data_IF_863075833188
#
_entry.id   IF_863075833188
#
_cell.length_a   1.000
_cell.length_b   1.000
_cell.length_c   1.000
_cell.angle_alpha   90.00
_cell.angle_beta   90.00
_cell.angle_gamma   90.00
#
_symmetry.space_group_name_H-M   'P 1'
#
loop_
_entity.id
_entity.type
_entity.pdbx_description
1 polymer ?
#
# COMPACT_ATOMS: atom_id res chain seq x y z
N UNK A 1 16.56 -15.20 10.39
CA UNK A 1 17.07 -13.54 9.82
C UNK A 1 15.44 -12.48 9.75
N UNK A 2 14.38 -13.24 8.71
CA UNK A 2 12.97 -12.48 8.17
C UNK A 2 12.76 -11.68 9.46
N UNK A 3 12.56 -12.66 10.55
CA UNK A 3 11.94 -12.23 12.22
C UNK A 3 12.86 -10.87 12.77
N UNK A 4 14.07 -11.14 12.73
CA UNK A 4 15.13 -10.04 13.12
C UNK A 4 14.70 -8.89 11.70
N UNK A 5 14.72 -8.82 11.11
CA UNK A 5 14.12 -8.11 9.67
C UNK A 5 13.79 -7.21 10.28
N UNK A 6 12.22 -7.62 10.06
CA UNK A 6 11.04 -6.63 11.05
C UNK A 6 10.86 -6.32 12.26
N UNK A 7 11.52 -7.07 13.02
CA UNK A 7 11.74 -6.20 14.14
C UNK A 7 12.49 -5.05 14.39
N UNK A 8 13.26 -5.15 13.15
CA UNK A 8 14.45 -3.85 13.09
C UNK A 8 13.95 -2.95 12.34
N UNK A 9 13.27 -3.19 11.34
CA UNK A 9 12.69 -1.95 10.65
C UNK A 9 11.25 -1.41 11.47
N UNK A 10 10.54 -1.98 12.23
CA UNK A 10 9.58 -1.34 13.23
C UNK A 10 10.45 -0.57 14.41
N UNK A 11 11.34 -0.71 14.57
CA UNK A 11 12.26 -0.10 15.62
C UNK A 11 12.49 1.34 15.38
N UNK A 12 11.75 2.12 16.07
CA UNK A 12 11.71 3.88 15.75
C UNK A 12 11.26 3.79 14.82
N UNK A 13 10.33 3.46 13.78
CA UNK A 13 10.04 3.39 12.75
C UNK A 13 9.18 4.72 12.43
N UNK A 14 9.93 5.64 11.39
CA UNK A 14 8.73 7.09 11.49
C UNK A 14 8.15 7.05 10.03
N UNK A 15 7.12 6.95 10.18
CA UNK A 15 5.96 6.57 9.03
C UNK A 15 5.40 8.19 8.42
N UNK A 16 5.60 8.92 7.53
CA UNK A 16 5.27 9.52 6.52
C UNK A 16 3.81 10.07 6.63
N UNK A 17 3.17 11.24 7.39
CA UNK A 17 1.79 11.52 7.49
C UNK A 17 1.45 12.40 6.31
N UNK A 18 1.49 12.00 5.19
CA UNK A 18 1.08 13.15 4.31
C UNK A 18 -0.49 13.54 3.83
N UNK A 19 -1.32 14.24 4.04
CA UNK A 19 -2.55 15.13 4.51
C UNK A 19 -3.06 14.78 5.72
N UNK A 20 -4.14 14.38 5.34
CA UNK A 20 -5.12 13.75 6.45
C UNK A 20 -6.01 12.21 5.80
N UNK A 21 -6.72 11.58 6.70
CA UNK A 21 -7.57 10.74 6.11
C UNK A 21 -8.84 11.39 5.54
N UNK A 22 -9.49 10.74 4.59
CA UNK A 22 -10.67 11.34 3.61
C UNK A 22 -11.76 11.54 4.85
N UNK A 23 -12.48 12.68 5.01
CA UNK A 23 -13.64 12.65 5.91
C UNK A 23 -14.58 11.40 6.62
N UNK A 24 -15.06 10.24 5.38
CA UNK A 24 -15.89 9.29 5.50
C UNK A 24 -14.93 8.03 5.98
N UNK A 25 -13.62 8.22 5.80
CA UNK A 25 -12.75 6.95 5.99
C UNK A 25 -12.97 6.66 7.77
N UNK A 26 -13.34 6.60 8.49
CA UNK A 26 -13.20 6.56 10.22
C UNK A 26 -12.62 4.98 10.06
N UNK A 27 -12.55 4.55 9.50
CA UNK A 27 -11.90 2.65 9.99
C UNK A 27 -10.43 2.72 9.83
N UNK A 28 -9.59 3.76 9.40
CA UNK A 28 -8.05 3.92 9.15
C UNK A 28 -7.65 5.15 10.18
N UNK A 29 -8.84 5.33 10.99
CA UNK A 29 -8.44 6.24 12.23
C UNK A 29 -6.84 5.15 13.04
N UNK A 30 -6.05 6.12 13.53
CA UNK A 30 -4.59 5.96 14.24
C UNK A 30 -4.79 6.56 15.52
N UNK A 31 -4.41 5.68 16.72
CA UNK A 31 -4.27 6.67 17.85
C UNK A 31 -2.33 6.63 17.85
N UNK A 32 -1.72 7.66 17.17
CA UNK A 32 -0.81 7.87 17.44
C UNK A 32 0.04 7.94 18.44
N UNK A 33 -0.63 8.32 19.50
CA UNK A 33 -0.05 8.57 21.11
C UNK A 33 0.13 6.68 21.48
N UNK A 34 -0.36 5.82 21.41
CA UNK A 34 -0.36 4.72 21.62
C UNK A 34 0.03 3.85 20.31
N UNK A 35 0.82 4.11 18.92
CA UNK A 35 1.94 3.32 18.45
C UNK A 35 2.54 3.76 18.81
N UNK A 36 3.33 5.18 19.44
CA UNK A 36 4.76 5.39 20.24
C UNK A 36 4.91 4.62 21.42
N UNK A 37 3.73 4.65 22.73
CA UNK A 37 3.75 4.33 23.92
C UNK A 37 4.05 2.94 24.04
N UNK A 38 3.76 2.03 23.09
CA UNK A 38 3.38 0.47 23.09
C UNK A 38 4.37 -0.46 21.85
N UNK A 39 4.67 0.68 20.38
CA UNK A 39 5.46 0.02 19.67
C UNK A 39 6.68 0.90 19.64
N UNK A 40 6.89 2.21 19.86
CA UNK A 40 8.06 2.74 19.45
C UNK A 40 7.61 3.41 17.51
N UNK A 41 6.50 3.35 17.62
CA UNK A 41 6.67 3.88 16.17
C UNK A 41 5.90 5.43 16.03
N UNK A 42 6.65 6.49 15.07
CA UNK A 42 6.40 7.86 15.13
C UNK A 42 5.73 7.81 13.59
N UNK A 43 4.45 9.09 13.86
CA UNK A 43 4.27 9.41 12.92
C UNK A 43 4.52 10.93 12.15
N UNK A 44 5.27 11.17 11.36
CA UNK A 44 5.74 12.63 10.84
C UNK A 44 4.57 13.01 9.70
N UNK A 45 4.44 14.15 10.28
CA UNK A 45 3.37 15.42 9.28
C UNK A 45 4.18 15.57 8.71
N UNK A 46 3.01 15.27 6.76
CA UNK A 46 3.86 16.53 5.64
C UNK A 46 2.80 17.08 5.41
N UNK A 47 2.71 18.37 5.12
CA UNK A 47 1.64 19.02 4.30
C UNK A 47 1.90 18.84 2.91
N UNK A 48 0.17 18.82 2.61
CA UNK A 48 0.36 18.39 1.11
C UNK A 48 0.59 19.75 -0.20
N UNK A 49 0.52 20.87 0.91
CA UNK A 49 1.23 22.33 0.11
C UNK A 49 2.62 22.09 -0.01
N UNK A 50 3.39 21.28 0.82
CA UNK A 50 5.22 21.67 0.85
C UNK A 50 5.32 20.20 -0.59
N UNK A 51 4.82 19.13 -0.88
CA UNK A 51 4.20 18.49 -1.68
C UNK A 51 4.17 19.11 -2.88
N UNK A 52 3.50 19.65 -3.59
CA UNK A 52 2.81 20.53 -4.57
C UNK A 52 3.89 21.76 -4.58
N UNK A 53 4.01 22.43 -3.75
CA UNK A 53 5.05 23.41 -4.09
C UNK A 53 6.22 22.81 -4.57
N UNK A 54 7.15 21.80 -3.85
CA UNK A 54 8.46 21.21 -4.09
C UNK A 54 8.35 19.97 -5.57
N UNK A 55 7.33 19.67 -6.07
CA UNK A 55 6.52 19.39 -7.57
C UNK A 55 6.58 20.78 -8.83
N UNK A 56 6.10 21.56 -8.18
CA UNK A 56 6.17 22.72 -8.98
C UNK A 56 7.31 22.99 -9.16
N UNK A 57 8.50 23.62 -8.33
CA UNK A 57 9.48 23.86 -8.67
C UNK A 57 10.49 22.68 -9.15
N UNK A 58 10.13 21.47 -8.99
CA UNK A 58 10.99 20.22 -10.33
C UNK A 58 10.79 20.44 -11.44
N UNK A 59 9.66 20.67 -11.87
CA UNK A 59 8.99 21.48 -13.33
C UNK A 59 9.54 22.78 -13.71
N UNK A 60 9.40 23.55 -12.89
CA UNK A 60 10.03 24.54 -13.23
C UNK A 60 11.61 24.66 -13.15
N UNK A 61 11.84 24.10 -12.55
CA UNK A 61 13.73 24.43 -12.87
C UNK A 61 13.68 23.03 -13.71
N UNK A 62 13.38 22.29 -14.26
CA UNK A 62 13.59 21.19 -15.49
C UNK A 62 14.83 20.52 -15.26
N UNK A 63 15.13 19.79 -14.13
CA UNK A 63 16.34 19.47 -14.00
C UNK A 63 16.74 17.99 -14.16
N UNK A 64 18.25 17.12 -14.49
CA UNK A 64 18.06 16.00 -14.85
C UNK A 64 17.73 14.94 -14.62
N UNK A 65 17.40 15.02 -13.27
CA UNK A 65 16.63 13.79 -12.68
C UNK A 65 15.75 13.70 -12.51
N UNK A 66 14.79 14.76 -12.53
CA UNK A 66 13.22 14.62 -12.78
C UNK A 66 12.93 14.82 -14.81
N UNK A 67 13.74 15.13 -15.38
CA UNK A 67 13.74 14.82 -16.70
C UNK A 67 13.77 13.61 -17.07
N UNK A 68 14.91 12.76 -16.58
CA UNK A 68 15.58 11.58 -16.45
C UNK A 68 14.11 10.63 -16.34
N UNK A 69 13.83 10.60 -15.07
CA UNK A 69 12.47 10.33 -14.41
C UNK A 69 11.20 10.44 -15.41
N UNK A 70 10.67 11.70 -15.52
CA UNK A 70 9.60 11.59 -16.97
C UNK A 70 9.74 10.60 -17.59
N UNK A 71 11.10 10.82 -18.41
CA UNK A 71 11.24 9.88 -19.74
C UNK A 71 10.99 8.16 -19.22
N UNK A 72 11.30 7.80 -18.31
CA UNK A 72 11.05 6.43 -18.00
C UNK A 72 9.96 6.15 -17.47
N UNK A 73 9.44 6.87 -16.82
CA UNK A 73 8.07 6.81 -16.20
C UNK A 73 7.00 6.74 -17.73
N UNK A 74 7.10 7.57 -18.80
CA UNK A 74 6.58 7.72 -20.06
C UNK A 74 6.79 6.32 -20.90
N UNK A 75 8.02 6.27 -21.14
CA UNK A 75 8.71 5.20 -21.95
C UNK A 75 7.94 3.64 -21.49
N UNK A 76 7.49 3.60 -20.06
CA UNK A 76 7.05 2.05 -19.50
C UNK A 76 5.19 2.15 -19.47
N UNK A 77 4.79 3.38 -19.37
CA UNK A 77 3.34 3.37 -19.19
C UNK A 77 3.05 4.07 -20.13
N UNK A 78 1.81 3.61 -20.93
CA UNK A 78 0.84 4.29 -21.71
C UNK A 78 -0.16 5.44 -21.18
N UNK A 79 0.48 6.38 -21.44
CA UNK A 79 0.43 7.68 -20.94
C UNK A 79 -0.90 8.89 -22.15
N UNK A 80 -1.02 8.33 -23.18
CA UNK A 80 -1.88 8.90 -24.50
C UNK A 80 -3.17 9.21 -24.16
N UNK A 81 -4.07 8.66 -23.04
CA UNK A 81 -5.17 9.11 -22.38
C UNK A 81 -5.38 10.90 -21.41
N UNK A 82 -3.73 10.84 -21.20
CA UNK A 82 -3.56 11.94 -20.53
C UNK A 82 -2.94 13.34 -20.70
N UNK A 83 -3.16 14.34 -20.86
CA UNK A 83 -2.58 15.58 -21.05
C UNK A 83 -1.21 15.49 -20.42
N UNK A 84 -0.12 15.72 -21.45
CA UNK A 84 1.48 15.97 -20.82
C UNK A 84 1.54 16.56 -19.62
N UNK A 85 1.36 17.34 -19.50
CA UNK A 85 0.60 18.81 -18.13
C UNK A 85 0.59 17.26 -16.32
N UNK A 86 -0.51 17.08 -16.83
CA UNK A 86 -0.64 16.01 -15.91
C UNK A 86 0.19 14.72 -15.22
N UNK A 87 0.57 14.23 -16.54
CA UNK A 87 1.80 13.31 -16.49
C UNK A 87 2.81 14.12 -16.08
N UNK A 88 3.59 15.28 -16.41
CA UNK A 88 4.45 15.96 -15.49
C UNK A 88 3.95 16.01 -14.20
N UNK A 89 2.70 16.42 -13.64
CA UNK A 89 2.38 16.68 -12.35
C UNK A 89 2.99 15.48 -11.31
N UNK A 90 2.62 14.33 -12.30
CA UNK A 90 2.12 12.61 -11.20
C UNK A 90 3.89 12.42 -11.30
N UNK A 91 5.24 12.31 -12.60
CA UNK A 91 6.14 13.07 -12.16
C UNK A 91 7.22 13.14 -11.23
N UNK A 92 7.02 14.42 -11.21
CA UNK A 92 6.92 15.14 -9.80
C UNK A 92 6.59 15.63 -8.68
N UNK A 93 5.80 14.89 -8.14
CA UNK A 93 5.05 14.81 -7.08
C UNK A 93 5.44 13.46 -6.54
N UNK A 94 5.68 12.37 -7.67
CA UNK A 94 6.49 11.29 -7.11
C UNK A 94 7.96 11.46 -6.42
N UNK A 95 8.90 12.50 -7.16
CA UNK A 95 10.10 12.67 -6.89
C UNK A 95 9.84 13.89 -5.64
N UNK A 96 8.91 14.59 -5.29
CA UNK A 96 8.98 15.35 -4.56
C UNK A 96 8.30 14.92 -2.85
N UNK A 97 8.02 13.74 -2.95
CA UNK A 97 7.49 13.11 -2.03
C UNK A 97 9.02 12.45 -1.82
N UNK A 98 9.48 11.42 -2.17
CA UNK A 98 10.64 10.93 -2.00
C UNK A 98 11.87 11.75 -1.46
N UNK A 99 11.66 12.77 -1.77
CA UNK A 99 13.38 14.05 -1.35
C UNK A 99 12.45 14.75 0.22
N UNK A 100 10.75 14.52 0.61
CA UNK A 100 10.33 15.06 1.62
C UNK A 100 10.17 13.39 2.83
N UNK A 101 10.35 12.18 1.96
CA UNK A 101 10.55 11.06 3.08
C UNK A 101 12.20 11.06 3.76
N UNK A 102 12.98 11.20 2.53
CA UNK A 102 14.37 11.23 3.09
C UNK A 102 14.58 12.37 3.99
N UNK A 103 14.59 13.60 3.29
CA UNK A 103 15.02 14.84 4.50
C UNK A 103 14.16 14.41 5.93
N UNK A 104 13.09 13.68 6.01
CA UNK A 104 12.29 13.86 7.43
C UNK A 104 12.49 11.92 7.88
N UNK A 105 13.74 11.64 7.13
CA UNK A 105 13.92 9.97 7.67
C UNK A 105 13.28 9.05 7.78
N UNK A 106 12.00 9.35 7.27
CA UNK A 106 10.70 8.36 6.48
C UNK A 106 10.77 7.08 5.54
N UNK A 107 11.04 6.24 5.65
CA UNK A 107 11.19 4.80 4.90
C UNK A 107 9.75 3.97 4.60
N UNK A 108 8.31 4.33 5.00
CA UNK A 108 6.91 4.36 4.87
C UNK A 108 6.24 5.50 4.96
N UNK A 109 5.39 5.58 4.58
CA UNK A 109 4.24 6.47 4.37
C UNK A 109 2.72 6.33 4.17
N UNK A 110 1.99 7.25 4.89
CA UNK A 110 0.29 7.10 4.73
C UNK A 110 -0.13 8.75 3.89
N UNK A 111 -0.98 8.35 2.42
CA UNK A 111 -0.91 9.28 2.02
C UNK A 111 -2.13 9.97 1.36
N UNK A 112 -2.70 11.03 1.14
CA UNK A 112 -3.79 11.23 0.86
C UNK A 112 -3.82 11.87 -0.36
N UNK A 113 -4.56 10.47 -1.32
CA UNK A 113 -4.37 10.36 -2.29
C UNK A 113 -5.95 11.23 -3.45
N UNK A 114 -6.84 11.09 -2.83
CA UNK A 114 -8.18 11.29 -3.63
C UNK A 114 -8.90 12.99 -3.03
N UNK A 115 -8.84 13.33 -1.81
CA UNK A 115 -9.23 14.37 -1.08
C UNK A 115 -8.41 15.81 -1.85
N UNK A 116 -7.27 16.00 -1.10
CA UNK A 116 -6.52 17.11 -1.31
C UNK A 116 -5.70 17.16 -2.19
N UNK A 117 -4.87 16.33 -2.65
CA UNK A 117 -4.21 16.42 -3.94
C UNK A 117 -4.79 16.40 -5.66
N UNK A 118 -6.04 15.90 -5.88
CA UNK A 118 -6.57 16.28 -6.67
C UNK A 118 -7.22 18.10 -6.64
N UNK A 119 -7.56 18.60 -5.58
CA UNK A 119 -7.61 20.09 -5.53
C UNK A 119 -6.56 21.13 -5.63
N UNK A 120 -5.01 20.19 -4.89
CA UNK A 120 -4.26 21.00 -5.09
C UNK A 120 -3.39 20.30 -6.22
N UNK A 121 -3.20 19.67 -7.22
CA UNK A 121 -2.10 19.55 -8.30
C UNK A 121 -3.01 19.42 -9.62
N UNK A 122 -4.26 19.16 -9.32
CA UNK A 122 -5.32 19.31 -10.36
C UNK A 122 -5.53 17.88 -11.40
N UNK A 123 -4.71 16.61 -10.57
CA UNK A 123 -4.85 15.08 -10.70
C UNK A 123 -4.42 14.30 -10.26
N UNK A 124 -5.47 13.14 -9.95
CA UNK A 124 -5.43 12.31 -9.24
C UNK A 124 -3.57 11.47 -9.02
N UNK A 125 -2.93 11.04 -7.97
CA UNK A 125 -2.04 10.96 -8.12
C UNK A 125 -1.46 9.10 -7.54
N UNK A 126 -2.19 8.34 -7.99
CA UNK A 126 -2.58 7.58 -7.81
C UNK A 126 -1.21 6.62 -7.97
N UNK A 127 -1.02 6.83 -9.66
CA UNK A 127 0.58 6.23 -9.99
C UNK A 127 1.33 6.02 -9.11
N UNK A 128 1.38 7.34 -8.19
CA UNK A 128 2.82 7.81 -7.10
C UNK A 128 3.20 6.82 -6.27
N UNK A 129 1.60 6.41 -5.98
CA UNK A 129 2.46 4.99 -4.63
C UNK A 129 2.73 3.89 -4.82
N UNK A 130 2.53 3.43 -6.66
CA UNK A 130 3.24 2.13 -7.13
C UNK A 130 4.78 2.74 -7.37
N UNK A 131 4.99 3.29 -7.98
CA UNK A 131 6.13 4.32 -8.32
C UNK A 131 6.79 4.56 -7.36
N UNK A 132 6.36 4.59 -6.02
CA UNK A 132 7.29 4.70 -4.40
C UNK A 132 7.36 3.21 -3.95
N UNK A 133 6.39 2.65 -3.93
CA UNK A 133 7.00 1.14 -3.61
C UNK A 133 7.62 0.63 -4.07
N UNK A 134 7.98 0.63 -5.47
CA UNK A 134 8.90 0.02 -6.59
C UNK A 134 10.34 1.17 -5.99
N UNK A 135 10.36 2.30 -5.87
CA UNK A 135 11.98 3.10 -5.29
C UNK A 135 12.02 2.85 -3.76
N UNK A 136 11.29 1.97 -3.31
CA UNK A 136 11.92 1.71 -1.78
C UNK A 136 11.03 2.15 -0.77
N UNK A 137 10.30 3.18 -0.72
CA UNK A 137 9.51 4.01 0.00
C UNK A 137 7.92 3.79 -0.05
N UNK A 138 7.28 2.42 0.46
CA UNK A 138 6.02 2.20 0.08
C UNK A 138 5.14 2.91 0.47
N UNK A 139 4.21 3.31 -0.23
CA UNK A 139 3.10 4.55 0.62
C UNK A 139 1.46 3.81 0.92
N UNK A 140 0.67 3.83 1.62
CA UNK A 140 -0.61 3.52 1.84
C UNK A 140 -1.78 4.42 1.81
N UNK A 141 -2.57 4.35 0.77
CA UNK A 141 -3.62 5.10 0.23
C UNK A 141 -4.25 5.46 1.60
N UNK A 142 -4.91 6.89 1.11
CA UNK A 142 -5.75 7.82 2.16
C UNK A 142 -5.77 7.48 3.49
N UNK A 143 -4.32 7.90 3.29
CA UNK A 143 -3.87 8.23 4.74
C UNK A 143 -4.09 6.78 6.50
N UNK A 144 -3.80 5.74 5.47
CA UNK A 144 -3.93 4.89 6.40
C UNK A 144 -2.62 4.74 7.16
N UNK A 145 -2.15 5.16 8.31
CA UNK A 145 -1.09 4.71 8.86
C UNK A 145 -0.76 3.19 9.65
N UNK A 146 -2.02 2.47 9.27
CA UNK A 146 -1.91 1.13 9.96
C UNK A 146 -1.39 0.30 8.53
N UNK A 147 -1.75 0.53 7.59
CA UNK A 147 -1.54 0.11 6.33
C UNK A 147 -0.11 0.45 6.13
N UNK A 148 0.23 1.79 6.10
CA UNK A 148 1.50 1.63 5.92
C UNK A 148 2.66 1.11 6.93
N UNK A 149 2.52 0.61 8.19
CA UNK A 149 3.38 0.11 8.79
C UNK A 149 2.71 -1.30 8.56
N UNK A 150 1.86 -2.11 7.96
CA UNK A 150 1.42 -3.27 7.67
C UNK A 150 2.98 -3.67 5.96
N UNK A 151 2.91 -2.65 4.99
CA UNK A 151 3.63 -2.53 4.06
C UNK A 151 5.10 -2.70 4.59
N UNK A 152 5.41 -2.08 5.78
CA UNK A 152 6.78 -2.02 6.31
C UNK A 152 7.15 -3.57 6.85
N UNK A 153 5.99 -3.81 7.54
CA UNK A 153 6.30 -5.20 7.88
C UNK A 153 6.39 -6.32 6.44
N UNK A 154 5.70 -6.30 5.40
CA UNK A 154 5.71 -7.06 4.72
C UNK A 154 6.99 -7.17 3.59
N UNK A 155 7.77 -5.56 3.69
CA UNK A 155 8.61 -5.26 2.64
C UNK A 155 10.11 -6.04 3.88
N UNK A 156 10.17 -5.54 5.16
CA UNK A 156 10.88 -6.17 5.55
C UNK A 156 11.19 -7.78 5.80
N UNK A 157 9.70 -8.29 5.58
CA UNK A 157 9.53 -10.18 5.91
C UNK A 157 10.28 -10.48 4.42
N UNK A 158 9.80 -9.91 3.49
CA UNK A 158 10.32 -10.64 1.95
C UNK A 158 11.95 -9.82 1.65
N UNK A 159 12.26 -9.33 2.65
CA UNK A 159 14.04 -8.69 2.90
C UNK A 159 14.53 -7.78 1.70
N UNK A 160 13.77 -7.10 1.55
CA UNK A 160 13.57 -6.26 0.36
C UNK A 160 13.55 -6.58 -0.67
N UNK A 161 13.53 -7.69 -1.13
CA UNK A 161 13.78 -8.41 -2.62
C UNK A 161 12.96 -8.06 -3.74
N UNK A 162 11.16 -7.96 -2.99
CA UNK A 162 10.21 -7.84 -3.65
C UNK A 162 9.62 -6.68 -3.64
N UNK A 163 8.23 -5.57 -4.30
CA UNK A 163 7.73 -4.41 -3.95
C UNK A 163 6.27 -5.31 -3.25
N UNK A 164 5.93 -4.91 -2.34
CA UNK A 164 4.89 -4.42 -1.56
C UNK A 164 3.54 -4.22 -2.01
N UNK A 165 2.31 -4.23 -2.01
CA UNK A 165 1.05 -3.67 -2.51
C UNK A 165 0.08 -2.92 -1.30
N UNK A 166 -0.78 -2.54 -1.20
CA UNK A 166 -2.01 -2.46 -0.59
C UNK A 166 -3.22 -1.96 -1.17
N UNK A 167 -4.21 -3.68 -0.80
CA UNK A 167 -5.48 -3.75 -1.85
C UNK A 167 -6.31 -3.79 -1.22
N UNK A 168 -7.46 -3.06 -1.94
CA UNK A 168 -8.76 -3.28 -0.67
C UNK A 168 -9.75 -4.84 -1.26
N UNK A 169 -10.18 -5.40 -0.53
CA UNK A 169 -11.02 -6.37 -0.47
C UNK A 169 -12.24 -6.47 -1.17
N UNK A 170 -12.53 -6.48 -2.66
CA UNK A 170 -13.98 -5.74 -3.34
C UNK A 170 -14.86 -6.55 -3.42
N UNK A 171 -14.90 -7.38 -4.30
CA UNK A 171 -15.90 -8.39 -4.93
C UNK A 171 -15.06 -9.78 -4.87
N UNK A 172 -16.77 -10.80 -4.45
CA UNK A 172 -16.36 -12.31 -4.88
C UNK A 172 -16.07 -12.42 -6.40
N UNK A 173 -15.42 -13.35 -6.75
CA UNK A 173 -15.32 -14.26 -8.08
C UNK A 173 -16.81 -14.56 -8.44
N UNK A 174 -17.05 -14.13 -10.42
CA UNK A 174 -18.63 -14.69 -10.37
C UNK A 174 -18.61 -15.97 -10.49
N UNK A 175 -17.50 -16.79 -10.29
CA UNK A 175 -18.24 -18.24 -10.63
C UNK A 175 -17.34 -19.35 -9.61
N UNK A 176 -16.28 -18.54 -8.62
CA UNK A 176 -15.56 -19.19 -7.86
C UNK A 176 -15.71 -18.72 -6.57
N UNK A 177 -16.45 -19.30 -5.46
CA UNK A 177 -16.65 -18.95 -4.13
C UNK A 177 -15.32 -18.74 -3.05
N UNK A 178 -14.38 -19.25 -3.60
CA UNK A 178 -13.15 -18.93 -2.86
C UNK A 178 -11.95 -18.35 -3.10
N UNK A 179 -12.83 -17.34 -4.19
CA UNK A 179 -11.71 -16.26 -5.10
C UNK A 179 -12.19 -14.69 -4.62
N UNK A 180 -11.26 -14.03 -4.83
CA UNK A 180 -11.84 -12.79 -4.14
C UNK A 180 -11.49 -11.47 -5.14
N UNK A 181 -11.14 -10.58 -5.38
CA UNK A 181 -10.47 -8.75 -6.29
C UNK A 181 -10.06 -8.30 -4.97
N UNK A 182 -8.69 -8.81 -5.23
CA UNK A 182 -7.79 -7.58 -4.53
C UNK A 182 -7.71 -6.46 -5.75
N UNK A 183 -7.67 -5.11 -5.69
CA UNK A 183 -7.64 -4.29 -6.11
C UNK A 183 -7.77 -2.98 -5.20
N UNK A 184 -7.28 -2.07 -6.13
CA UNK A 184 -7.35 -0.67 -6.05
C UNK A 184 -7.67 0.30 -7.46
N UNK A 185 -7.43 1.49 -7.10
CA UNK A 185 -7.51 2.47 -7.85
C UNK A 185 -6.26 2.63 -8.92
N UNK A 186 -5.11 2.15 -8.38
CA UNK A 186 -4.71 2.26 -9.05
C UNK A 186 -2.65 2.58 -8.82
N UNK A 187 -2.39 2.48 -7.61
CA UNK A 187 -1.21 2.47 -6.69
C UNK A 187 -0.42 0.93 -6.31
N UNK A 188 -0.50 -0.25 -7.04
CA UNK A 188 0.03 -1.27 -7.12
C UNK A 188 1.74 -0.93 -7.66
N UNK A 189 3.02 -1.30 -7.77
CA UNK A 189 4.09 -1.36 -8.45
C UNK A 189 4.29 -2.05 -9.17
N UNK A 190 4.68 -1.11 -10.47
CA UNK A 190 4.48 -1.08 -11.68
C UNK A 190 5.66 -2.42 -11.86
N UNK A 191 6.36 -2.90 -11.19
CA UNK A 191 7.40 -4.44 -10.97
C UNK A 191 6.88 -5.82 -10.80
N UNK A 192 5.02 -5.71 -9.93
CA UNK A 192 4.38 -6.67 -9.94
C UNK A 192 3.25 -6.78 -11.27
N UNK A 193 3.79 -5.84 -11.79
CA UNK A 193 2.61 -6.26 -13.27
C UNK A 193 3.16 -7.60 -13.98
N UNK A 194 2.04 -8.35 -14.55
CA UNK A 194 2.08 -9.45 -15.34
C UNK A 194 2.43 -9.11 -16.71
N UNK A 195 3.30 -9.71 -17.51
CA UNK A 195 4.31 -9.71 -18.60
C UNK A 195 2.91 -9.22 -19.43
N UNK A 196 2.07 -9.92 -19.81
CA UNK A 196 0.72 -9.57 -20.74
C UNK A 196 0.01 -8.72 -20.72
N UNK A 197 0.24 -8.11 -19.48
CA UNK A 197 -0.97 -6.66 -18.79
C UNK A 197 0.06 -5.46 -19.74
N UNK A 198 -1.18 -4.90 -20.18
CA UNK A 198 -0.67 -3.22 -20.88
C UNK A 198 -0.92 -2.43 -19.58
N UNK A 199 0.44 -2.10 -18.86
CA UNK A 199 -0.10 -0.64 -18.48
C UNK A 199 -0.12 0.31 -19.01
N UNK A 200 -1.15 0.90 -18.62
CA UNK A 200 -1.51 2.64 -18.85
C UNK A 200 -2.35 3.31 -17.60
N UNK A 201 -1.98 4.69 -17.98
CA UNK A 201 -2.35 5.76 -16.89
C UNK A 201 -3.48 6.80 -17.67
N UNK A 202 -4.80 6.45 -16.77
CA UNK A 202 -5.62 6.95 -16.98
C UNK A 202 -6.33 8.18 -15.50
N UNK A 203 -6.32 9.58 -15.55
CA UNK A 203 -6.65 10.31 -14.60
C UNK A 203 -5.63 10.54 -13.44
N UNK A 204 -4.35 9.75 -14.00
CA UNK A 204 -3.19 9.91 -12.96
C UNK A 204 -3.46 8.44 -11.95
N UNK A 205 -3.90 7.49 -12.45
CA UNK A 205 -4.35 5.95 -11.90
C UNK A 205 -3.59 5.37 -12.93
N UNK A 206 -3.19 4.32 -12.41
CA UNK A 206 -2.22 2.88 -13.63
C UNK A 206 -3.56 2.01 -13.41
N UNK A 207 -3.58 1.28 -14.39
CA UNK A 207 -4.60 -0.03 -14.74
C UNK A 207 -3.51 -1.23 -15.32
N UNK A 208 -3.34 -1.94 -14.67
CA UNK A 208 -2.87 -3.49 -15.38
C UNK A 208 -3.24 -4.57 -13.87
N UNK A 209 -3.23 -5.53 -14.33
CA UNK A 209 -2.76 -6.83 -13.45
C UNK A 209 -1.59 -7.22 -12.88
N UNK A 210 -1.50 -8.04 -11.65
CA UNK A 210 -0.41 -8.12 -11.43
C UNK A 210 0.13 -9.57 -11.90
N UNK A 211 1.54 -9.71 -11.72
CA UNK A 211 1.56 -11.25 -11.85
C UNK A 211 0.88 -12.61 -11.23
N UNK A 212 0.85 -13.67 -11.72
CA UNK A 212 0.21 -14.72 -11.20
C UNK A 212 1.08 -14.79 -10.18
N UNK A 213 1.06 -15.87 -8.96
CA UNK A 213 1.75 -16.37 -7.44
C UNK A 213 1.17 -16.92 -6.30
N UNK A 214 1.93 -17.31 -5.72
CA UNK A 214 1.55 -17.07 -4.16
C UNK A 214 1.77 -16.26 -3.13
N UNK A 215 0.69 -15.63 -2.04
CA UNK A 215 0.38 -14.24 -1.85
C UNK A 215 0.44 -14.33 -0.24
N UNK A 216 1.56 -13.43 0.69
CA UNK A 216 0.95 -13.76 1.93
C UNK A 216 0.69 -12.32 2.05
N UNK A 217 -1.26 -12.21 2.93
CA UNK A 217 -1.60 -10.78 2.75
C UNK A 217 -1.60 -10.89 4.24
N UNK A 218 -1.94 -9.78 4.87
CA UNK A 218 -1.30 -8.78 6.32
C UNK A 218 -2.00 -7.47 6.54
N UNK A 219 -2.68 -7.54 7.50
CA UNK A 219 -3.06 -6.40 8.14
C UNK A 219 -2.72 -6.44 9.52
N UNK A 220 -1.94 -5.19 9.93
CA UNK A 220 -1.82 -4.56 10.72
C UNK A 220 -3.12 -3.93 11.50
N UNK A 221 -3.32 -3.96 12.60
CA UNK A 221 -4.22 -2.75 13.08
C UNK A 221 -4.56 -2.59 14.67
N UNK A 222 -5.08 -1.60 15.35
CA UNK A 222 -4.95 -1.06 16.31
C UNK A 222 -7.16 -0.57 16.79
N UNK A 223 -7.27 -1.70 17.37
CA UNK A 223 -8.57 -1.82 17.68
C UNK A 223 -8.98 -1.49 19.62
N UNK A 224 -9.54 -0.71 19.87
CA UNK A 224 -9.61 -0.26 21.33
C UNK A 224 -7.87 -0.52 22.26
N UNK A 225 -6.99 0.20 21.14
CA UNK A 225 -5.72 0.01 21.97
C UNK A 225 -5.00 -1.23 22.25
N UNK A 226 -5.43 -2.46 21.26
CA UNK A 226 -4.67 -3.87 21.26
C UNK A 226 -4.20 -3.77 19.74
N UNK A 227 -3.18 -3.98 18.95
CA UNK A 227 -2.79 -4.12 18.42
C UNK A 227 -2.89 -6.08 18.10
N UNK A 228 -2.99 -5.86 16.51
CA UNK A 228 -3.13 -7.47 16.00
C UNK A 228 -2.63 -7.47 14.98
N UNK A 229 -1.88 -8.46 14.21
CA UNK A 229 -1.64 -8.84 13.14
C UNK A 229 -2.99 -9.85 12.41
N UNK A 230 -3.51 -9.85 11.32
CA UNK A 230 -4.31 -11.10 10.61
C UNK A 230 -3.29 -11.23 9.96
N UNK A 231 -3.17 -12.56 8.88
CA UNK A 231 -2.38 -12.85 8.25
C UNK A 231 -3.00 -14.28 7.63
N UNK A 232 -2.88 -14.40 6.16
CA UNK A 232 -3.28 -15.22 5.32
C UNK A 232 -2.34 -15.41 4.21
N UNK A 233 -2.55 -16.65 3.50
CA UNK A 233 -1.80 -16.68 2.20
C UNK A 233 -2.90 -17.47 1.22
N UNK A 234 -2.82 -17.11 0.54
CA UNK A 234 -3.50 -17.43 -0.97
C UNK A 234 -2.68 -16.87 -2.30
N UNK A 235 -3.26 -18.39 -3.38
CA UNK A 235 -2.76 -18.22 -4.37
C UNK A 235 -3.34 -17.31 -5.38
N UNK A 236 -2.84 -16.30 -6.19
CA UNK A 236 -3.14 -15.74 -7.44
C UNK A 236 -4.10 -17.21 -8.13
N UNK A 237 -5.60 -16.02 -8.89
CA UNK A 237 -6.01 -17.25 -9.98
C UNK A 237 -6.42 -16.07 -11.22
N UNK A 238 -6.73 -16.77 -12.20
CA UNK A 238 -7.90 -15.67 -13.30
C UNK A 238 -9.02 -15.02 -12.80
N UNK A 239 -9.90 -14.30 -13.52
CA UNK A 239 -10.86 -13.49 -13.40
C UNK A 239 -11.11 -12.19 -14.48
N UNK A 240 -12.82 -11.97 -14.21
CA UNK A 240 -13.15 -10.73 -15.48
C UNK A 240 -11.60 -9.80 -15.24
N UNK A 241 -11.60 -9.11 -16.25
CA UNK A 241 -11.04 -7.63 -16.40
C UNK A 241 -11.43 -6.47 -15.72
N UNK A 242 -11.01 -6.00 -15.15
CA UNK A 242 -11.69 -4.53 -14.22
C UNK A 242 -10.64 -3.36 -14.37
N UNK A 243 -11.04 -1.81 -14.42
CA UNK A 243 -10.60 -0.96 -13.96
C UNK A 243 -9.42 -1.17 -12.66
N UNK A 244 -8.23 0.25 -12.76
CA UNK A 244 -7.37 -0.20 -11.52
C UNK A 244 -6.49 -1.31 -11.90
N UNK A 245 -5.45 -1.25 -10.30
CA UNK A 245 -4.45 -2.62 -10.39
C UNK A 245 -5.47 -3.47 -9.94
N UNK A 246 -5.02 -4.35 -10.18
CA UNK A 246 -5.61 -5.69 -9.47
C UNK A 246 -5.23 -7.06 -9.49
N UNK A 247 -5.31 -8.13 -8.60
CA UNK A 247 -4.96 -9.41 -8.84
C UNK A 247 -6.32 -10.34 -8.33
N UNK A 248 -6.91 -11.37 -8.77
CA UNK A 248 -7.68 -12.70 -8.35
C UNK A 248 -7.13 -13.31 -7.31
N UNK A 249 -7.49 -13.45 -6.36
CA UNK A 249 -6.34 -14.13 -5.45
C UNK A 249 -7.79 -15.13 -5.14
N UNK A 250 -7.36 -16.60 -4.84
CA UNK A 250 -8.00 -17.88 -4.33
C UNK A 250 -7.54 -18.66 -2.74
N UNK A 251 -8.82 -18.65 -2.35
CA UNK A 251 -8.16 -19.42 -0.80
C UNK A 251 -8.70 -20.80 -0.78
N UNK A 252 -8.55 -21.86 0.30
CA UNK A 252 -9.27 -22.68 0.48
C UNK A 252 -10.23 -22.98 0.92
N UNK A 253 -11.05 -21.78 2.08
CA UNK A 253 -11.72 -21.35 2.25
C UNK A 253 -12.24 -20.03 2.59
N UNK A 254 -12.89 -18.93 1.28
CA UNK A 254 -12.66 -17.74 1.26
C UNK A 254 -13.88 -17.32 2.22
N UNK A 255 -14.94 -18.73 2.75
CA UNK A 255 -15.96 -17.58 3.70
C UNK A 255 -15.52 -17.55 5.15
N UNK A 256 -14.36 -18.71 5.37
CA UNK A 256 -13.84 -18.25 7.05
C UNK A 256 -12.70 -16.81 7.13
N UNK A 257 -12.16 -16.39 5.92
CA UNK A 257 -11.22 -15.32 5.48
C UNK A 257 -12.27 -14.08 5.64
N UNK A 258 -13.50 -14.47 5.20
CA UNK A 258 -14.69 -13.15 5.29
C UNK A 258 -15.81 -12.74 6.29
N UNK A 259 -15.78 -13.83 6.93
CA UNK A 259 -16.22 -14.00 8.58
C UNK A 259 -15.56 -13.61 9.38
N UNK A 260 -13.96 -13.42 9.44
CA UNK A 260 -12.55 -12.13 9.91
C UNK A 260 -13.01 -11.18 9.57
N UNK A 261 -13.01 -10.82 8.60
CA UNK A 261 -13.28 -9.62 7.83
C UNK A 261 -14.35 -8.78 8.27
N UNK A 262 -15.73 -9.15 7.49
CA UNK A 262 -16.59 -8.56 7.99
C UNK A 262 -17.34 -8.77 9.24
N UNK A 263 -16.63 -9.46 10.07
CA UNK A 263 -17.34 -9.61 11.51
C UNK A 263 -16.20 -9.49 12.65
N UNK A 264 -14.87 -9.53 12.24
CA UNK A 264 -14.09 -9.35 12.97
C UNK A 264 -13.61 -7.53 13.15
N UNK A 265 -12.36 -7.10 14.07
CA UNK A 265 -12.01 -5.89 14.06
C UNK A 265 -11.40 -5.48 12.71
N UNK A 266 -10.90 -6.09 11.25
CA UNK A 266 -10.42 -5.90 10.37
C UNK A 266 -10.91 -4.55 9.22
N UNK A 267 -10.75 -3.95 8.67
CA UNK A 267 -11.20 -3.02 7.47
C UNK A 267 -10.92 -3.78 6.28
N UNK A 268 -11.04 -3.34 5.34
CA UNK A 268 -11.16 -4.19 3.62
C UNK A 268 -9.47 -3.78 3.25
N UNK A 269 -8.99 -3.06 3.67
CA UNK A 269 -7.21 -2.62 3.49
C UNK A 269 -5.92 -4.14 3.34
N UNK A 270 -5.71 -4.83 3.20
CA UNK A 270 -4.80 -6.19 2.91
C UNK A 270 -3.21 -5.42 2.44
N UNK A 271 -2.39 -5.25 2.87
CA UNK A 271 -1.15 -5.65 2.59
C UNK A 271 -0.53 -6.24 1.70
N UNK A 272 -0.08 -7.30 0.89
CA UNK A 272 0.40 -8.34 0.18
C UNK A 272 1.79 -8.21 -0.44
N UNK A 273 2.58 -9.15 -0.58
CA UNK A 273 3.64 -9.56 -1.23
C UNK A 273 3.39 -10.81 -1.35
N UNK A 274 4.69 -11.42 -2.72
CA UNK A 274 4.52 -12.53 -3.13
C UNK A 274 5.73 -13.50 -2.19
N UNK A 275 4.78 -14.71 -1.72
CA UNK A 275 5.88 -15.54 -1.14
C UNK A 275 5.20 -16.23 0.15
N UNK A 276 5.90 -17.14 0.93
CA UNK A 276 5.14 -17.60 1.93
C UNK A 276 5.35 -17.50 3.32
N UNK A 277 4.88 -16.40 4.38
CA UNK A 277 5.71 -15.85 5.30
C UNK A 277 5.02 -16.00 6.39
N UNK A 278 3.54 -16.74 6.35
CA UNK A 278 2.92 -16.82 7.74
C UNK A 278 3.94 -17.27 9.24
N UNK A 279 4.40 -18.32 8.98
CA UNK A 279 4.88 -18.44 10.26
C UNK A 279 6.11 -17.57 10.69
N UNK A 280 6.95 -16.72 9.38
CA UNK A 280 7.75 -15.37 10.06
C UNK A 280 6.72 -14.62 10.79
N UNK A 281 5.47 -13.87 10.41
CA UNK A 281 4.97 -13.34 10.77
C UNK A 281 3.96 -14.03 11.90
N UNK A 282 3.53 -14.81 12.50
CA UNK A 282 3.40 -15.52 13.43
C UNK A 282 4.39 -15.37 14.96
N UNK A 283 5.45 -15.44 14.30
CA UNK A 283 6.37 -15.11 15.43
C UNK A 283 7.02 -13.61 15.66
N UNK A 284 7.02 -12.74 14.68
CA UNK A 284 6.79 -11.50 14.69
C UNK A 284 5.78 -10.87 16.02
N UNK A 285 4.11 -10.92 15.87
CA UNK A 285 3.74 -10.67 16.20
C UNK A 285 3.73 -11.63 17.93
N UNK A 286 4.39 -12.46 17.94
CA UNK A 286 5.30 -13.04 19.20
C UNK A 286 5.77 -12.01 20.12
N UNK A 287 7.00 -11.68 19.27
CA UNK A 287 8.15 -10.70 19.99
C UNK A 287 7.40 -9.25 19.92
N UNK A 288 6.44 -8.82 19.04
CA UNK A 288 5.57 -7.85 19.68
C UNK A 288 4.46 -7.62 20.80
N UNK A 289 4.52 -8.81 21.29
CA UNK A 289 3.30 -9.43 22.09
C UNK A 289 1.98 -8.82 21.87
N UNK A 290 1.71 -8.60 20.52
CA UNK A 290 0.32 -8.37 19.87
C UNK A 290 -0.51 -9.49 19.54
N UNK A 291 -1.37 -9.63 19.16
CA UNK A 291 -2.34 -10.94 19.04
C UNK A 291 -1.94 -11.39 17.15
N UNK A 292 -1.94 -12.52 17.32
CA UNK A 292 -1.93 -12.86 16.05
C UNK A 292 -3.19 -13.35 15.28
N UNK A 293 -3.99 -13.32 14.46
CA UNK A 293 -5.46 -14.28 13.47
C UNK A 293 -4.94 -14.35 12.47
N UNK A 294 -4.88 -16.08 12.47
CA UNK A 294 -4.56 -16.30 11.03
C UNK A 294 -5.95 -16.48 10.43
N UNK A 295 -5.67 -16.50 8.87
CA UNK A 295 -7.10 -16.61 8.47
C UNK A 295 -7.28 -17.53 8.31
N UNK A 296 -6.77 -18.73 8.23
CA UNK A 296 -7.09 -20.38 7.88
C UNK A 296 -7.78 -21.01 9.40
N UNK A 297 -7.59 -20.45 10.34
CA UNK A 297 -8.70 -20.61 11.76
C UNK A 297 -9.07 -20.48 11.77
N UNK A 298 -10.38 -21.48 12.40
CA UNK A 298 -12.10 -20.96 12.85
C UNK A 298 -11.73 -20.11 13.90
N UNK A 299 -12.58 -19.04 13.61
CA UNK A 299 -12.72 -18.05 14.98
C UNK A 299 -12.88 -16.87 14.81
N UNK A 300 -13.59 -15.96 15.57
CA UNK A 300 -13.45 -14.47 15.15
C UNK A 300 -12.85 -13.70 16.69
N UNK A 301 -11.92 -12.94 16.18
CA UNK A 301 -11.07 -12.44 17.67
C UNK A 301 -12.26 -11.59 17.86
N UNK A 302 -13.10 -11.82 18.99
CA UNK A 302 -13.87 -10.47 20.03
C UNK A 302 -13.43 -9.62 20.10
N UNK A 303 -13.28 -8.70 20.18
CA UNK A 303 -13.58 -7.25 21.03
C UNK A 303 -13.35 -7.22 22.17
#
# INVERSE_FOLDING_TARGET
>A
IRVAAVLKALKNLRVAKIGERPVPFMSVMTNEANLINRIGITTVPISPFAVAERAKKLIEDNNAQYEAYYQDLTARLDCSAMPEENVKKVAATKLAIESLMEENNCSVGAFECWSAFPAVLGVCPCTVLGEMADSGYPLACETDVNGAITLAILRACNLYEDSEFLADLTIRHPQNDNAELLWHCGPFPYSLKASESQARMVDGQERFELKQGHLTLCRFDDIDGKYSLFVGEADTTTGPETNGTYVWMQTDDWKRWEEKLMFGPYIHHLGGTYGSYLPVLREVARYLEIEFDNAHEQGIHSL
#
